data_IF_352761161573
#
_entry.id   IF_352761161573
#
_cell.length_a   1.000
_cell.length_b   1.000
_cell.length_c   1.000
_cell.angle_alpha   90.00
_cell.angle_beta   90.00
_cell.angle_gamma   90.00
#
_symmetry.space_group_name_H-M   'P 1'
#
loop_
_entity.id
_entity.type
_entity.pdbx_description
1 polymer ?
#
# COMPACT_ATOMS: atom_id res chain seq x y z
N UNK A 1 -13.50 3.43 2.12
CA UNK A 1 -14.14 2.18 2.70
C UNK A 1 -13.51 1.28 1.96
N UNK A 2 -12.71 0.02 2.63
CA UNK A 2 -11.35 -0.95 1.76
C UNK A 2 -12.12 -1.36 0.40
N UNK A 3 -13.38 -1.71 0.40
CA UNK A 3 -13.90 -2.03 -0.79
C UNK A 3 -13.88 -1.07 -2.50
N UNK A 4 -13.77 0.59 -1.43
CA UNK A 4 -13.71 1.36 -2.68
C UNK A 4 -12.49 1.03 -3.40
N UNK A 5 -11.22 1.20 -2.67
CA UNK A 5 -9.63 1.71 -2.67
C UNK A 5 -9.81 0.22 -4.44
N UNK A 6 -10.14 -0.95 -3.78
CA UNK A 6 -10.54 -1.88 -5.09
C UNK A 6 -11.24 -1.82 -6.29
N UNK A 7 -11.68 -0.69 -6.39
CA UNK A 7 -12.58 -0.53 -7.03
C UNK A 7 -12.33 0.67 -8.24
N UNK A 8 -11.29 2.01 -7.36
CA UNK A 8 -11.12 2.68 -8.15
C UNK A 8 -10.16 2.54 -9.16
N UNK A 9 -9.03 1.62 -9.31
CA UNK A 9 -8.18 1.48 -10.43
C UNK A 9 -8.53 1.08 -11.38
N UNK A 10 -10.17 0.29 -11.11
CA UNK A 10 -10.94 -0.52 -12.49
C UNK A 10 -11.66 0.91 -13.03
N UNK A 11 -11.99 1.74 -12.11
CA UNK A 11 -13.05 2.90 -12.70
C UNK A 11 -12.10 4.12 -13.18
N UNK A 12 -12.31 4.78 -12.32
CA UNK A 12 -11.68 6.22 -11.53
C UNK A 12 -10.19 6.04 -12.68
N UNK A 13 -9.75 5.29 -12.26
CA UNK A 13 -7.82 5.89 -12.72
C UNK A 13 -7.87 5.29 -14.26
N UNK A 14 -8.97 4.74 -15.04
CA UNK A 14 -9.30 4.62 -16.28
C UNK A 14 -9.54 5.61 -16.94
N UNK A 15 -9.36 6.40 -16.51
CA UNK A 15 -9.95 7.95 -17.49
C UNK A 15 -8.57 9.52 -17.34
N UNK A 16 -8.31 8.70 -15.92
CA UNK A 16 -6.86 10.14 -15.71
C UNK A 16 -6.38 9.60 -14.46
N UNK A 17 -5.57 9.91 -13.96
CA UNK A 17 -5.30 10.15 -12.67
C UNK A 17 -5.82 10.70 -11.70
N UNK A 18 -6.04 10.78 -10.27
CA UNK A 18 -6.77 11.28 -9.34
C UNK A 18 -5.64 12.37 -8.19
N UNK A 19 -6.47 13.04 -7.60
CA UNK A 19 -6.03 13.67 -6.44
C UNK A 19 -6.63 12.54 -5.53
N UNK A 20 -5.41 11.81 -4.87
CA UNK A 20 -5.44 10.85 -3.63
C UNK A 20 -4.22 11.37 -2.58
N UNK A 21 -4.72 10.89 -1.21
CA UNK A 21 -3.59 11.44 -0.15
C UNK A 21 -3.99 10.25 0.75
N UNK A 22 -3.18 9.41 0.37
CA UNK A 22 -2.62 8.16 1.39
C UNK A 22 -1.85 8.48 2.36
N UNK A 23 -1.34 7.42 3.42
CA UNK A 23 -0.38 7.52 3.94
C UNK A 23 -0.47 7.74 5.82
N UNK A 24 -1.60 7.36 5.95
CA UNK A 24 -2.35 7.47 7.59
C UNK A 24 -1.01 6.52 8.19
N UNK A 25 -0.96 6.78 9.46
CA UNK A 25 0.01 6.12 10.12
C UNK A 25 -0.39 5.21 11.55
N UNK A 26 -1.33 7.12 11.78
CA UNK A 26 -2.15 6.87 13.02
C UNK A 26 -3.32 6.63 12.64
N UNK A 27 -3.67 5.47 12.96
CA UNK A 27 -4.66 4.38 12.49
C UNK A 27 -5.89 3.91 14.17
N UNK A 28 -5.35 3.94 15.02
CA UNK A 28 -5.88 4.03 16.47
C UNK A 28 -6.16 5.08 16.57
N UNK A 29 -6.98 5.03 18.07
CA UNK A 29 -7.22 6.37 18.74
C UNK A 29 -7.20 7.43 18.42
N UNK A 30 -8.17 7.73 16.94
CA UNK A 30 -7.88 9.01 15.78
C UNK A 30 -9.02 10.11 16.81
N UNK A 31 -7.75 11.06 17.05
CA UNK A 31 -8.51 12.66 17.58
C UNK A 31 -9.30 13.42 16.57
N UNK A 32 -9.84 12.73 15.77
CA UNK A 32 -10.11 13.85 14.80
C UNK A 32 -11.65 14.94 15.83
N UNK A 33 -11.03 16.20 15.60
CA UNK A 33 -11.81 17.15 15.80
C UNK A 33 -12.87 17.02 16.15
N UNK A 34 -13.58 16.66 17.22
CA UNK A 34 -14.77 16.63 17.43
C UNK A 34 -14.59 18.23 18.33
N UNK A 35 -15.61 19.13 17.91
CA UNK A 35 -15.52 20.68 18.19
C UNK A 35 -16.31 20.65 19.69
N UNK A 36 -16.92 19.46 20.00
CA UNK A 36 -17.51 19.14 21.26
C UNK A 36 -17.11 18.63 22.76
N UNK A 37 -15.88 18.19 22.79
CA UNK A 37 -15.34 17.41 23.74
C UNK A 37 -16.00 16.09 24.05
N UNK A 38 -16.83 15.87 22.63
CA UNK A 38 -17.09 14.13 23.09
C UNK A 38 -16.27 13.41 23.34
N UNK A 39 -16.32 12.22 24.12
CA UNK A 39 -15.33 11.29 24.78
C UNK A 39 -15.12 10.58 23.88
N UNK A 40 -13.80 10.14 23.02
CA UNK A 40 -12.87 9.48 22.00
C UNK A 40 -13.70 8.18 22.47
N UNK A 41 -14.13 7.77 21.21
CA UNK A 41 -14.57 6.18 21.41
C UNK A 41 -13.20 5.63 20.93
N UNK A 42 -12.88 4.80 21.69
CA UNK A 42 -11.60 3.84 21.37
C UNK A 42 -11.67 2.81 20.50
N UNK A 43 -12.93 2.52 19.99
CA UNK A 43 -13.18 1.97 18.91
C UNK A 43 -13.89 2.51 17.40
N UNK A 44 -13.03 4.05 17.54
CA UNK A 44 -12.62 5.11 16.56
C UNK A 44 -11.83 4.36 16.11
N UNK A 45 -11.44 3.42 15.26
CA UNK A 45 -10.68 2.94 13.94
C UNK A 45 -10.43 3.31 12.59
N UNK A 46 -9.13 3.84 11.84
CA UNK A 46 -9.55 3.89 10.21
C UNK A 46 -9.32 2.53 9.79
N UNK A 47 -10.16 2.00 9.29
CA UNK A 47 -10.33 0.68 8.47
C UNK A 47 -9.49 0.49 7.69
N UNK A 48 -7.74 0.46 7.83
CA UNK A 48 -6.64 -0.17 6.97
C UNK A 48 -5.66 -0.50 7.98
N UNK A 49 -4.20 -0.35 7.62
CA UNK A 49 -3.18 -0.55 8.16
C UNK A 49 -1.84 -0.14 7.21
N UNK A 50 -0.73 0.28 8.08
CA UNK A 50 0.25 0.90 7.58
C UNK A 50 0.75 0.54 6.48
N UNK A 51 0.70 -0.93 6.14
CA UNK A 51 1.19 -1.52 4.83
C UNK A 51 0.11 -1.13 3.11
N UNK A 52 -1.21 -1.43 4.28
CA UNK A 52 -1.97 -0.66 3.03
C UNK A 52 -1.73 0.75 2.18
N UNK A 53 -1.56 1.28 3.39
CA UNK A 53 -1.76 3.31 3.23
C UNK A 53 -0.57 3.64 2.00
N UNK A 54 0.87 2.56 2.54
CA UNK A 54 1.52 2.16 1.82
C UNK A 54 1.66 1.90 0.42
N UNK A 55 1.37 1.04 0.31
CA UNK A 55 0.30 0.05 -1.00
C UNK A 55 -0.53 1.11 -1.85
N UNK A 56 -1.12 2.00 -1.04
CA UNK A 56 -2.31 2.78 -2.02
C UNK A 56 -1.46 3.59 -2.90
N UNK A 57 0.10 4.11 -2.80
CA UNK A 57 0.69 5.21 -3.20
C UNK A 57 0.78 4.73 -4.63
N UNK A 58 1.40 3.01 -4.60
CA UNK A 58 1.60 2.48 -6.00
C UNK A 58 0.33 2.18 -6.97
N UNK A 59 -0.70 1.75 -6.08
CA UNK A 59 -2.28 1.43 -6.61
C UNK A 59 -3.33 2.59 -7.26
N UNK A 60 -3.36 3.34 -6.40
CA UNK A 60 -3.48 4.80 -6.62
C UNK A 60 -2.73 6.11 -7.52
N UNK A 61 -2.88 5.97 -8.41
CA UNK A 61 -1.98 6.65 -9.54
C UNK A 61 -2.23 8.39 -9.39
N UNK A 62 -1.45 8.88 -8.05
CA UNK A 62 -1.68 10.47 -8.10
C UNK A 62 -0.71 11.44 -8.54
N UNK A 63 -0.06 12.10 -9.73
CA UNK A 63 1.35 12.84 -9.96
C UNK A 63 1.42 13.47 -8.46
N UNK A 64 0.57 14.20 -8.07
CA UNK A 64 0.62 15.10 -6.65
C UNK A 64 0.56 13.92 -5.53
N UNK A 65 2.01 13.66 -4.96
CA UNK A 65 1.36 12.89 -3.61
C UNK A 65 1.41 13.61 -2.57
N UNK A 66 0.79 13.35 -2.01
CA UNK A 66 0.52 14.05 -0.02
C UNK A 66 0.57 12.59 0.55
N UNK A 67 0.91 13.29 2.28
CA UNK A 67 1.15 12.37 2.92
C UNK A 67 -0.33 13.04 4.15
N UNK A 68 -1.07 12.20 4.67
CA UNK A 68 -2.45 12.23 5.22
C UNK A 68 -2.15 12.30 6.57
N UNK A 69 -1.01 12.05 7.16
CA UNK A 69 -1.28 12.25 8.25
C UNK A 69 -0.38 13.53 8.91
N UNK A 70 -0.43 13.58 10.24
CA UNK A 70 1.15 14.30 10.82
C UNK A 70 2.06 14.27 10.65
N UNK A 71 3.25 15.87 10.80
CA UNK A 71 4.41 15.38 10.82
C UNK A 71 5.00 13.92 12.07
N UNK A 72 4.32 14.34 13.07
CA UNK A 72 4.60 13.80 14.42
C UNK A 72 4.88 12.39 14.17
N UNK A 73 3.90 11.78 13.40
CA UNK A 73 3.47 10.35 12.93
C UNK A 73 4.59 9.46 12.14
N UNK A 74 5.05 10.05 11.45
CA UNK A 74 5.73 9.82 10.69
C UNK A 74 7.76 9.63 11.12
N UNK A 75 7.75 10.74 12.15
CA UNK A 75 8.92 10.74 12.76
C UNK A 75 9.48 9.50 13.40
N UNK A 76 10.64 9.02 12.97
CA UNK A 76 11.14 7.82 13.53
C UNK A 76 10.50 6.53 12.87
N UNK A 77 9.26 6.30 12.41
CA UNK A 77 8.79 5.42 11.57
C UNK A 77 9.36 4.65 10.66
N UNK A 78 9.82 3.31 10.60
CA UNK A 78 10.21 3.19 9.33
C UNK A 78 9.63 2.90 8.21
N UNK A 79 8.70 2.39 7.59
CA UNK A 79 7.92 3.04 6.58
C UNK A 79 7.58 4.50 6.15
N UNK A 80 8.53 5.19 6.81
CA UNK A 80 8.20 6.78 6.45
C UNK A 80 9.23 6.71 5.09
N UNK A 81 10.58 5.77 5.10
CA UNK A 81 11.07 5.91 3.98
C UNK A 81 11.00 5.12 2.57
N UNK A 82 9.62 4.47 2.68
CA UNK A 82 8.99 4.08 1.98
C UNK A 82 8.27 5.59 0.71
N UNK A 83 7.95 6.20 1.96
CA UNK A 83 7.01 7.49 1.26
C UNK A 83 7.77 8.15 0.47
N UNK A 84 9.20 8.09 1.26
CA UNK A 84 10.23 9.12 0.53
C UNK A 84 11.03 8.89 -0.65
N UNK A 85 10.88 7.44 -0.84
CA UNK A 85 11.55 6.91 -2.22
C UNK A 85 10.45 6.33 -3.08
N UNK A 86 9.22 6.37 -3.04
CA UNK A 86 7.90 6.16 -3.75
C UNK A 86 8.14 7.39 -4.95
N UNK A 87 8.14 7.39 -6.06
CA UNK A 87 8.16 8.03 -7.05
C UNK A 87 6.95 8.41 -7.19
N UNK A 88 6.90 9.48 -8.04
CA UNK A 88 5.22 10.16 -8.72
C UNK A 88 5.03 10.10 -10.53
N UNK A 89 6.24 9.93 -10.84
CA UNK A 89 6.39 9.40 -12.27
C UNK A 89 6.47 8.38 -12.62
N UNK A 90 6.10 7.42 -13.77
CA UNK A 90 6.02 6.10 -14.09
C UNK A 90 6.31 6.34 -15.52
N UNK A 91 7.57 5.27 -15.59
CA UNK A 91 7.63 4.64 -17.01
C UNK A 91 6.83 3.38 -17.57
N UNK A 92 6.31 2.78 -16.50
CA UNK A 92 5.57 1.71 -17.41
C UNK A 92 4.67 1.33 -15.78
N UNK A 93 3.43 0.82 -16.27
CA UNK A 93 2.42 0.30 -15.26
C UNK A 93 2.02 -0.83 -15.85
N UNK A 94 2.24 -2.19 -14.77
CA UNK A 94 1.16 -3.22 -15.11
C UNK A 94 0.32 -3.75 -14.04
N UNK A 95 -0.90 -4.19 -14.34
CA UNK A 95 -1.75 -4.75 -13.71
C UNK A 95 -1.43 -6.72 -13.71
N UNK A 96 -1.13 -7.13 -12.53
CA UNK A 96 -0.41 -8.20 -12.57
C UNK A 96 -1.47 -9.04 -12.47
N UNK A 97 -2.60 -8.96 -11.54
CA UNK A 97 -4.25 -9.55 -11.34
C UNK A 97 -4.71 -8.47 -10.76
N UNK A 98 -6.29 -9.16 -10.69
CA UNK A 98 -7.09 -8.27 -10.33
C UNK A 98 -8.29 -8.67 -10.07
N UNK A 99 -9.56 -8.18 -8.95
CA UNK A 99 -10.64 -8.55 -9.44
C UNK A 99 -12.07 -7.47 -8.64
N UNK A 100 -12.51 -6.50 -9.93
CA UNK A 100 -13.51 -5.12 -9.64
C UNK A 100 -13.67 -5.29 -7.77
N UNK A 101 -13.22 -4.78 -7.04
CA UNK A 101 -14.31 -4.85 -5.60
C UNK A 101 -13.57 -5.94 -4.46
N UNK A 102 -12.72 -6.28 -4.70
CA UNK A 102 -12.42 -7.49 -4.28
C UNK A 102 -10.82 -7.21 -4.06
N UNK A 103 -9.70 -7.31 -4.82
CA UNK A 103 -8.57 -6.99 -5.09
C UNK A 103 -7.38 -6.17 -6.20
N UNK A 104 -6.43 -6.04 -6.05
CA UNK A 104 -5.98 -5.49 -7.15
C UNK A 104 -4.41 -5.91 -6.87
N UNK A 105 -3.09 -5.87 -7.78
CA UNK A 105 -2.03 -6.33 -7.92
C UNK A 105 -1.23 -5.25 -8.95
N UNK A 106 -0.99 -4.13 -8.80
CA UNK A 106 0.07 -3.27 -9.65
C UNK A 106 1.77 -3.07 -9.60
N UNK A 107 2.07 -2.94 -10.38
CA UNK A 107 3.37 -2.46 -10.43
C UNK A 107 3.79 -1.71 -11.12
N UNK A 108 4.61 -0.86 -10.96
CA UNK A 108 5.08 0.47 -11.64
C UNK A 108 6.66 0.49 -11.55
N UNK A 109 7.49 0.72 -13.00
CA UNK A 109 8.62 1.11 -12.72
C UNK A 109 8.91 2.77 -12.85
N UNK A 110 9.77 3.10 -12.16
CA UNK A 110 10.35 5.08 -11.75
C UNK A 110 10.57 5.13 -13.23
N UNK A 111 10.51 6.17 -13.32
CA UNK A 111 11.09 6.96 -14.83
C UNK A 111 12.10 6.67 -14.95
N UNK A 112 12.57 7.57 -13.62
CA UNK A 112 13.96 8.43 -13.59
C UNK A 112 15.07 6.93 -12.68
N UNK A 113 14.82 5.91 -12.62
CA UNK A 113 15.74 4.53 -11.87
C UNK A 113 15.12 3.32 -12.70
N UNK A 114 16.11 2.25 -12.32
CA UNK A 114 15.25 0.83 -12.41
C UNK A 114 14.71 0.44 -11.80
N UNK A 115 14.40 0.61 -10.67
CA UNK A 115 13.31 0.78 -9.70
C UNK A 115 11.84 0.11 -9.98
N UNK A 116 11.51 -0.82 -9.53
CA UNK A 116 9.93 -1.34 -9.35
C UNK A 116 9.30 -1.23 -8.03
N UNK A 117 8.52 -0.59 -8.02
CA UNK A 117 7.23 -0.72 -6.64
C UNK A 117 5.89 -1.49 -7.46
N UNK A 118 6.12 -2.23 -6.17
CA UNK A 118 4.55 -3.59 -6.12
C UNK A 118 3.69 -2.66 -5.16
N UNK A 119 2.06 -2.73 -5.53
CA UNK A 119 1.77 -2.52 -4.39
C UNK A 119 0.44 -4.07 -4.77
N UNK A 120 -0.05 -4.63 -3.77
CA UNK A 120 -1.30 -5.00 -3.53
C UNK A 120 -2.15 -5.06 -2.48
N UNK A 121 -3.55 -5.09 -2.85
CA UNK A 121 -4.54 -4.57 -1.98
C UNK A 121 -5.83 -5.25 -1.75
N UNK A 122 -6.42 -5.45 -0.98
CA UNK A 122 -7.61 -6.88 -0.47
C UNK A 122 -8.49 -5.60 -0.19
N UNK A 123 -9.95 -5.91 -0.55
CA UNK A 123 -11.15 -5.97 0.90
C UNK A 123 -10.84 -6.10 2.00
N UNK A 124 -12.61 -6.84 2.20
CA UNK A 124 -12.28 -6.87 3.81
C UNK A 124 -12.40 -8.75 3.80
N UNK A 125 -12.08 -9.05 2.80
CA UNK A 125 -11.45 -10.97 3.02
C UNK A 125 -10.24 -10.83 2.57
N UNK A 126 -9.68 -12.59 3.08
CA UNK A 126 -7.96 -12.93 3.20
C UNK A 126 -8.23 -13.02 1.84
N UNK A 127 -6.78 -12.94 1.51
CA UNK A 127 -6.17 -13.59 0.40
C UNK A 127 -5.04 -14.00 -0.05
N UNK A 128 -4.64 -15.22 -0.62
CA UNK A 128 -3.50 -15.19 -0.45
C UNK A 128 -3.54 -15.59 -2.27
N UNK A 129 -1.71 -14.46 -2.91
CA UNK A 129 -1.49 -14.30 -4.36
C UNK A 129 -0.59 -14.65 -4.44
N UNK A 130 -0.39 -14.88 -5.75
CA UNK A 130 1.08 -15.59 -6.14
C UNK A 130 1.45 -14.28 -7.46
N UNK A 131 2.74 -13.70 -7.38
CA UNK A 131 2.93 -12.84 -8.56
C UNK A 131 4.35 -12.82 -8.58
N UNK A 132 4.16 -13.39 -9.64
CA UNK A 132 5.48 -13.47 -10.96
C UNK A 132 6.11 -12.59 -10.77
N UNK A 133 7.74 -12.25 -10.87
CA UNK A 133 8.66 -11.47 -10.97
C UNK A 133 9.24 -11.16 -12.58
N UNK A 134 8.42 -11.58 -13.59
CA UNK A 134 8.78 -11.75 -15.01
C UNK A 134 8.45 -10.23 -15.62
N UNK A 135 8.13 -8.86 -14.54
CA UNK A 135 8.01 -7.87 -15.14
C UNK A 135 9.33 -6.92 -15.31
N UNK A 136 10.33 -7.87 -14.01
CA UNK A 136 11.39 -7.64 -13.92
C UNK A 136 13.02 -7.59 -15.23
N UNK A 137 13.37 -7.13 -15.04
CA UNK A 137 14.76 -6.88 -16.30
C UNK A 137 15.11 -8.21 -16.03
N UNK A 138 15.58 -9.29 -17.55
CA UNK A 138 16.13 -10.43 -17.29
C UNK A 138 17.77 -9.85 -16.89
N UNK A 139 18.21 -10.96 -16.30
CA UNK A 139 19.79 -10.68 -15.88
C UNK A 139 20.34 -9.97 -15.25
N UNK A 140 19.74 -9.08 -14.15
CA UNK A 140 19.23 -8.43 -13.23
C UNK A 140 19.24 -9.24 -11.99
N UNK A 141 19.52 -8.93 -10.90
CA UNK A 141 19.48 -8.86 -9.48
C UNK A 141 18.90 -7.56 -8.44
N UNK A 142 17.67 -7.82 -7.95
CA UNK A 142 17.39 -7.15 -7.48
C UNK A 142 17.08 -7.70 -6.15
N UNK A 143 17.26 -6.48 -5.21
CA UNK A 143 17.13 -6.30 -3.53
C UNK A 143 15.56 -5.87 -3.79
N UNK A 144 14.99 -6.71 -3.43
CA UNK A 144 13.44 -6.43 -2.84
C UNK A 144 13.38 -6.07 -1.14
N UNK A 145 12.37 -5.19 -1.05
CA UNK A 145 12.35 -4.36 0.29
C UNK A 145 10.31 -4.60 0.50
N UNK A 146 10.39 -5.68 1.18
CA UNK A 146 8.74 -5.91 1.37
C UNK A 146 8.37 -5.28 3.00
N UNK A 147 7.21 -4.21 2.91
CA UNK A 147 6.53 -4.13 3.61
C UNK A 147 5.18 -4.30 4.00
N UNK A 148 5.00 -5.36 5.10
CA UNK A 148 4.08 -6.38 5.13
C UNK A 148 3.24 -6.15 6.38
N UNK A 149 2.09 -6.20 6.79
CA UNK A 149 1.91 -6.45 8.11
C UNK A 149 2.23 -8.05 8.78
N UNK A 150 1.88 -7.63 10.10
CA UNK A 150 2.71 -9.09 10.81
C UNK A 150 1.28 -10.19 10.82
N UNK A 151 2.16 -11.32 10.66
CA UNK A 151 1.66 -12.67 10.34
C UNK A 151 -0.05 -13.01 11.36
N UNK A 152 0.08 -12.24 12.59
CA UNK A 152 -0.95 -12.37 13.58
C UNK A 152 -1.88 -10.45 13.46
N UNK A 153 -1.34 -9.99 12.67
CA UNK A 153 -1.35 -8.52 12.70
C UNK A 153 -2.80 -8.39 12.02
N UNK A 154 -3.50 -7.27 11.05
CA UNK A 154 -4.21 -6.34 10.71
C UNK A 154 -5.20 -5.50 11.42
N UNK A 155 -5.96 -4.66 10.41
CA UNK A 155 -6.50 -3.82 11.08
C UNK A 155 -7.45 -3.86 12.21
N UNK A 156 -7.90 -4.71 13.14
CA UNK A 156 -8.23 -4.98 14.33
C UNK A 156 -7.55 -5.17 15.27
N UNK A 157 -6.30 -5.58 15.26
CA UNK A 157 -5.36 -6.00 16.31
C UNK A 157 -4.35 -5.35 16.12
N UNK A 158 -3.23 -4.91 15.32
CA UNK A 158 -2.39 -4.00 15.43
C UNK A 158 -2.06 -3.22 14.05
N UNK A 159 -2.88 -2.28 13.54
CA UNK A 159 -2.68 -1.43 12.56
C UNK A 159 -1.97 -0.90 11.85
N UNK A 160 -1.29 -0.30 13.05
CA UNK A 160 0.04 0.69 13.20
C UNK A 160 1.51 -0.11 13.26
N UNK A 161 1.44 -1.36 13.31
CA UNK A 161 2.29 -2.59 12.97
C UNK A 161 2.82 -2.88 11.62
N UNK A 162 4.08 -2.39 11.31
CA UNK A 162 4.58 -2.96 9.92
C UNK A 162 5.86 -4.10 9.97
N UNK A 163 6.00 -4.70 9.53
CA UNK A 163 7.14 -5.65 9.09
C UNK A 163 7.98 -5.12 8.03
N UNK A 164 9.23 -4.86 8.18
CA UNK A 164 9.98 -5.13 6.97
C UNK A 164 10.80 -6.30 6.46
N UNK A 165 10.87 -6.73 5.33
CA UNK A 165 11.54 -8.31 5.09
C UNK A 165 12.66 -7.50 3.82
N UNK A 166 13.67 -7.67 3.95
CA UNK A 166 14.27 -7.92 2.78
C UNK A 166 14.96 -9.02 2.13
N UNK A 167 15.34 -9.28 0.80
CA UNK A 167 15.34 -10.23 -0.04
C UNK A 167 15.50 -9.96 -1.05
N UNK A 168 16.71 -11.17 -1.87
CA UNK A 168 16.97 -10.95 -2.86
C UNK A 168 16.38 -11.46 -4.40
N UNK A 169 15.87 -10.75 -5.21
CA UNK A 169 14.89 -11.74 -6.76
C UNK A 169 15.39 -11.14 -7.89
N UNK A 170 15.13 -12.07 -9.16
CA UNK A 170 15.27 -11.79 -10.18
C UNK A 170 13.67 -12.03 -10.82
N UNK A 171 14.13 -12.07 -11.86
CA UNK A 171 12.92 -12.53 -13.09
C UNK A 171 12.35 -13.48 -13.22
N UNK A 172 13.41 -14.68 -12.26
CA UNK A 172 12.49 -15.74 -12.42
C UNK A 172 11.60 -16.28 -11.11
N UNK A 173 11.69 -15.40 -10.32
CA UNK A 173 10.93 -15.65 -9.21
C UNK A 173 10.01 -15.06 -9.20
N UNK A 174 8.89 -15.72 -7.92
CA UNK A 174 7.81 -15.44 -7.71
C UNK A 174 7.74 -15.08 -6.25
N UNK A 175 6.70 -14.20 -5.72
CA UNK A 175 6.35 -13.84 -4.37
C UNK A 175 4.60 -14.18 -3.84
N UNK A 176 4.57 -14.92 -3.17
CA UNK A 176 3.69 -15.83 -2.70
C UNK A 176 3.13 -14.70 -1.62
N UNK A 177 2.19 -13.85 -1.68
CA UNK A 177 1.58 -12.45 -1.32
C UNK A 177 0.41 -12.99 -0.46
N UNK A 178 0.50 -12.93 1.04
CA UNK A 178 -0.89 -13.21 2.02
C UNK A 178 -1.09 -11.58 2.63
N UNK A 179 -2.62 -11.51 1.63
CA UNK A 179 -3.12 -10.40 1.83
C UNK A 179 -4.38 -10.49 2.77
N UNK A 180 -3.92 -10.14 4.03
CA UNK A 180 -5.47 -10.35 5.69
C UNK A 180 -6.14 -9.37 5.02
N UNK A 181 -7.45 -9.83 5.71
CA UNK A 181 -8.23 -8.87 6.18
C UNK A 181 -8.25 -7.27 6.07
N UNK A 182 -8.22 -6.34 5.03
CA UNK A 182 -8.10 -4.74 5.14
C UNK A 182 -6.76 -4.63 5.02
N UNK A 183 -6.00 -5.88 4.39
CA UNK A 183 -4.20 -5.96 4.96
C UNK A 183 -3.41 -5.46 3.36
N UNK A 184 -2.00 -5.50 3.13
CA UNK A 184 -1.23 -5.43 2.21
C UNK A 184 -0.21 -5.73 2.66
N UNK A 185 0.32 -6.03 1.23
CA UNK A 185 2.04 -6.39 0.93
C UNK A 185 2.59 -5.44 -0.11
#
# INVERSE_FOLDING_TARGET
KPNHTTILPFTRLLSSPMDYTPGIFKLTNYRYFAPDNRTINPDHRIPSTIAKELALYVVIYAPVQMAADLPTHYEGHPGFQFILDVPTDWSKTKVLNGEIGKFITVVRKDRSSSDWFLGSITNEKDRSVNVPLSFLDKNQNYKAIIYTDPENGGWLKNPEKLVIKETNVTYMDELDINLDRKSVV
#
